data_IF_093422214989
#
_entry.id   IF_093422214989
#
_cell.length_a   1.000
_cell.length_b   1.000
_cell.length_c   1.000
_cell.angle_alpha   90.00
_cell.angle_beta   90.00
_cell.angle_gamma   90.00
#
_symmetry.space_group_name_H-M   'P 1'
#
loop_
_entity.id
_entity.type
_entity.pdbx_description
1 polymer ?
#
# COMPACT_ATOMS: atom_id res chain seq x y z
N UNK A 1 5.53 -31.72 -7.73
CA UNK A 1 5.04 -31.23 -9.00
C UNK A 1 4.43 -29.65 -8.55
N UNK A 2 4.70 -28.66 -8.94
CA UNK A 2 4.07 -27.75 -8.58
C UNK A 2 3.55 -26.76 -10.13
N UNK A 3 2.22 -27.59 -10.01
CA UNK A 3 1.23 -26.84 -11.16
C UNK A 3 1.44 -25.36 -10.98
N UNK A 4 1.84 -24.48 -11.97
CA UNK A 4 1.75 -22.94 -11.72
C UNK A 4 0.58 -23.06 -12.83
N UNK A 5 -0.37 -22.76 -11.27
CA UNK A 5 -1.74 -22.18 -12.16
C UNK A 5 -1.61 -21.21 -12.59
N UNK A 6 -2.14 -20.63 -14.04
CA UNK A 6 -1.89 -19.64 -14.57
C UNK A 6 -3.00 -18.44 -13.83
N UNK A 7 -3.05 -17.75 -12.81
CA UNK A 7 -3.73 -17.35 -12.02
C UNK A 7 -3.45 -15.87 -11.79
N UNK A 8 -3.96 -15.68 -13.19
CA UNK A 8 -4.96 -13.86 -13.19
C UNK A 8 -4.92 -13.29 -11.92
N UNK A 9 -4.27 -12.25 -11.41
CA UNK A 9 -4.65 -11.34 -10.17
C UNK A 9 -5.89 -11.05 -10.00
N UNK A 10 -6.78 -11.64 -8.96
CA UNK A 10 -8.25 -10.76 -8.56
C UNK A 10 -8.15 -9.63 -8.12
N UNK A 11 -8.63 -8.85 -8.35
CA UNK A 11 -9.05 -7.72 -8.18
C UNK A 11 -9.89 -7.19 -7.06
N UNK A 12 -9.81 -6.68 -6.22
CA UNK A 12 -10.90 -5.79 -5.35
C UNK A 12 -10.76 -4.43 -4.98
N UNK A 13 -11.84 -3.98 -5.17
CA UNK A 13 -11.66 -2.74 -4.61
C UNK A 13 -13.15 -2.17 -3.77
N UNK A 14 -12.24 -1.51 -2.90
CA UNK A 14 -13.21 -1.29 -1.55
C UNK A 14 -13.39 0.21 -1.89
N UNK A 15 -14.95 0.74 -1.75
CA UNK A 15 -15.52 1.65 -2.12
C UNK A 15 -15.69 2.14 -0.88
N UNK A 16 -15.06 3.47 0.30
CA UNK A 16 -15.16 3.52 1.04
C UNK A 16 -16.12 4.81 1.55
N UNK A 17 -17.43 4.85 1.02
CA UNK A 17 -18.77 5.43 1.70
C UNK A 17 -18.54 6.77 0.75
N UNK A 18 -18.25 6.34 -0.69
CA UNK A 18 -18.29 7.46 -2.08
C UNK A 18 -19.70 8.05 -2.02
N UNK A 19 -19.45 9.08 -2.93
CA UNK A 19 -21.04 9.63 -2.87
C UNK A 19 -21.47 8.55 -3.82
N UNK A 20 -23.05 8.98 -4.16
CA UNK A 20 -23.96 8.05 -4.66
C UNK A 20 -23.40 7.50 -6.48
N UNK A 21 -23.41 9.40 -6.90
CA UNK A 21 -22.63 9.02 -7.82
C UNK A 21 -21.55 8.71 -8.40
N UNK A 22 -20.43 8.20 -7.70
CA UNK A 22 -19.29 7.69 -8.10
C UNK A 22 -19.39 6.35 -7.36
N UNK A 23 -20.35 5.85 -6.76
CA UNK A 23 -20.48 4.60 -6.39
C UNK A 23 -21.15 3.84 -7.60
N UNK A 24 -22.31 4.62 -8.06
CA UNK A 24 -22.69 4.35 -9.41
C UNK A 24 -21.77 3.94 -10.75
N UNK A 25 -20.56 5.02 -10.55
CA UNK A 25 -20.07 4.78 -11.49
C UNK A 25 -18.85 3.63 -11.19
N UNK A 26 -18.56 3.15 -10.38
CA UNK A 26 -17.78 1.97 -9.48
C UNK A 26 -18.46 1.14 -10.03
N UNK A 27 -19.78 0.70 -9.83
CA UNK A 27 -20.69 -0.45 -10.16
C UNK A 27 -20.51 -0.52 -11.63
N UNK A 28 -20.87 -0.03 -12.49
CA UNK A 28 -20.94 0.15 -13.83
C UNK A 28 -19.60 -0.20 -14.26
N UNK A 29 -18.35 0.43 -13.60
CA UNK A 29 -17.31 -0.34 -14.17
C UNK A 29 -16.80 -1.56 -13.47
N UNK A 30 -17.35 -1.70 -12.23
CA UNK A 30 -16.61 -3.17 -11.98
C UNK A 30 -17.34 -4.31 -12.89
N UNK A 31 -18.61 -3.73 -13.52
CA UNK A 31 -19.15 -5.05 -14.43
C UNK A 31 -18.74 -4.65 -16.07
N UNK A 32 -18.18 -3.92 -15.93
CA UNK A 32 -17.54 -4.08 -17.73
C UNK A 32 -15.96 -4.58 -17.32
N UNK A 33 -15.43 -4.05 -16.34
CA UNK A 33 -13.75 -4.37 -16.37
C UNK A 33 -13.71 -5.99 -15.43
N UNK A 34 -15.09 -6.68 -15.03
CA UNK A 34 -14.77 -7.97 -14.06
C UNK A 34 -14.27 -7.95 -12.77
N UNK A 35 -13.81 -6.49 -12.17
CA UNK A 35 -13.16 -6.62 -10.69
C UNK A 35 -14.20 -6.67 -9.90
N UNK A 36 -13.86 -7.05 -8.07
CA UNK A 36 -14.86 -7.18 -7.48
C UNK A 36 -15.26 -6.06 -6.45
N UNK A 37 -16.11 -5.34 -6.68
CA UNK A 37 -16.43 -3.83 -6.01
C UNK A 37 -16.91 -4.46 -4.31
N UNK A 38 -16.52 -3.64 -3.69
CA UNK A 38 -17.07 -3.70 -1.97
C UNK A 38 -17.42 -2.47 -1.60
N UNK A 39 -18.41 -2.37 -1.10
CA UNK A 39 -19.15 -1.23 -1.02
C UNK A 39 -19.11 -1.05 1.05
N UNK A 40 -18.33 -0.61 1.72
CA UNK A 40 -18.29 -0.52 3.07
C UNK A 40 -19.18 0.11 3.56
N UNK A 41 -20.05 0.40 3.55
CA UNK A 41 -21.78 0.92 3.74
C UNK A 41 -22.38 -0.22 3.89
N UNK A 42 -21.76 -1.73 3.15
CA UNK A 42 -22.76 -2.90 2.73
C UNK A 42 -22.12 -3.43 4.51
N UNK A 43 -21.06 -3.43 4.76
CA UNK A 43 -20.23 -4.07 6.08
C UNK A 43 -20.13 -3.55 7.47
N UNK A 44 -19.87 -2.46 7.47
CA UNK A 44 -20.26 -1.45 8.72
C UNK A 44 -21.07 0.07 8.79
N UNK A 45 -21.35 0.27 9.36
CA UNK A 45 -22.03 1.58 9.55
C UNK A 45 -20.79 2.60 10.61
N UNK A 46 -19.51 2.54 10.50
CA UNK A 46 -18.54 3.03 10.96
C UNK A 46 -17.92 4.42 9.50
N UNK A 47 -18.42 5.29 9.99
CA UNK A 47 -17.91 6.61 8.75
C UNK A 47 -16.49 6.19 8.50
N UNK A 48 -16.11 6.55 7.07
CA UNK A 48 -14.81 6.75 6.58
C UNK A 48 -13.90 7.59 7.30
N UNK A 49 -12.72 7.39 7.89
CA UNK A 49 -12.13 6.57 6.90
C UNK A 49 -11.82 4.65 7.11
N UNK A 50 -11.91 4.01 6.53
CA UNK A 50 -12.35 2.53 7.63
C UNK A 50 -10.72 1.87 6.64
N UNK A 51 -9.65 2.17 6.59
CA UNK A 51 -8.95 2.07 6.37
C UNK A 51 -8.34 0.43 6.47
N UNK A 52 -8.34 0.30 8.09
CA UNK A 52 -8.20 -0.52 8.73
C UNK A 52 -9.03 -2.00 8.81
N UNK A 53 -10.24 -1.98 8.13
CA UNK A 53 -11.25 -2.83 7.87
C UNK A 53 -10.82 -3.44 6.81
N UNK A 54 -10.00 -2.41 5.51
CA UNK A 54 -10.16 -3.05 4.40
C UNK A 54 -8.90 -3.69 4.36
N UNK A 55 -7.81 -3.20 5.29
CA UNK A 55 -6.48 -4.03 5.73
C UNK A 55 -6.76 -5.39 6.13
N UNK A 56 -7.71 -5.93 7.24
CA UNK A 56 -7.79 -6.78 7.76
C UNK A 56 -8.67 -7.56 6.85
N UNK A 57 -9.78 -6.81 6.03
CA UNK A 57 -10.26 -8.01 4.96
C UNK A 57 -9.56 -8.69 3.89
N UNK A 58 -8.94 -7.76 3.27
CA UNK A 58 -7.79 -8.29 2.16
C UNK A 58 -6.69 -8.85 3.05
N UNK A 59 -6.06 -8.85 3.88
CA UNK A 59 -5.47 -10.12 4.57
C UNK A 59 -6.02 -11.35 5.06
N UNK A 60 -7.43 -11.68 5.50
CA UNK A 60 -8.43 -12.94 5.24
C UNK A 60 -8.11 -13.23 3.97
N UNK A 61 -8.87 -12.53 3.09
CA UNK A 61 -8.97 -12.99 1.82
C UNK A 61 -7.96 -13.49 0.90
N UNK A 62 -6.64 -12.79 1.43
CA UNK A 62 -5.48 -13.25 1.02
C UNK A 62 -5.12 -14.37 1.26
N UNK A 63 -4.80 -14.46 2.72
CA UNK A 63 -4.66 -15.71 3.66
C UNK A 63 -5.34 -16.89 3.22
N UNK A 64 -6.76 -16.80 2.98
CA UNK A 64 -7.74 -17.79 2.65
C UNK A 64 -7.46 -18.41 0.92
N UNK A 65 -7.17 -17.45 -0.15
CA UNK A 65 -6.75 -18.12 -1.40
C UNK A 65 -5.03 -18.62 -1.50
N UNK A 66 -3.82 -18.44 -0.05
CA UNK A 66 -2.93 -19.06 -0.37
C UNK A 66 -2.33 -17.64 -1.25
N UNK A 67 -2.74 -16.66 -1.38
CA UNK A 67 -2.08 -15.62 -2.59
C UNK A 67 -1.39 -14.37 -1.37
N UNK A 68 -0.71 -13.69 -2.34
CA UNK A 68 0.03 -12.74 -1.89
C UNK A 68 -0.98 -11.59 -2.20
N UNK A 69 -0.59 -10.08 -0.94
CA UNK A 69 -1.63 -9.06 -1.04
C UNK A 69 -1.07 -7.90 -2.05
N UNK A 70 -1.85 -7.34 -2.93
CA UNK A 70 -0.69 -6.33 -3.87
C UNK A 70 -1.83 -5.24 -3.05
N UNK A 71 -1.11 -4.28 -2.40
CA UNK A 71 -1.88 -2.83 -2.05
C UNK A 71 -1.49 -1.44 -3.51
N UNK A 72 -2.47 -1.09 -4.03
CA UNK A 72 -2.36 0.12 -4.49
C UNK A 72 -3.28 0.94 -4.48
N UNK A 73 -3.14 2.36 -3.69
CA UNK A 73 -3.56 3.48 -3.48
C UNK A 73 -4.13 3.85 -4.79
N UNK A 74 -5.08 4.37 -4.41
CA UNK A 74 -6.17 5.05 -5.64
C UNK A 74 -5.67 6.40 -6.48
N UNK A 75 -4.92 6.33 -5.96
CA UNK A 75 -4.31 7.83 -6.73
C UNK A 75 -2.08 7.24 -7.60
N UNK A 76 -2.83 6.12 -7.42
CA UNK A 76 -1.45 5.72 -8.12
C UNK A 76 -1.96 5.01 -9.49
N UNK A 77 -1.12 5.34 -10.59
CA UNK A 77 -0.77 4.35 -11.68
C UNK A 77 -0.09 3.70 -12.08
N UNK A 78 0.40 1.91 -12.12
CA UNK A 78 1.04 1.10 -12.46
C UNK A 78 1.04 0.58 -13.93
N UNK A 79 2.13 0.40 -14.25
CA UNK A 79 2.42 -0.14 -16.00
C UNK A 79 2.09 -1.56 -15.79
N UNK A 80 1.58 -2.09 -17.12
CA UNK A 80 1.12 -3.07 -17.49
C UNK A 80 2.05 -4.58 -16.82
N UNK A 81 3.13 -4.28 -16.52
CA UNK A 81 4.08 -5.33 -16.51
C UNK A 81 4.09 -5.22 -14.85
N UNK A 82 3.78 -4.17 -14.11
CA UNK A 82 3.97 -3.95 -12.63
C UNK A 82 3.52 -5.11 -11.73
N UNK A 83 2.79 -5.37 -12.05
CA UNK A 83 2.15 -6.64 -11.26
C UNK A 83 2.95 -7.97 -11.22
N UNK A 84 3.42 -8.22 -12.46
CA UNK A 84 4.47 -9.60 -12.59
C UNK A 84 5.86 -9.29 -12.40
N UNK A 85 6.35 -8.01 -12.76
CA UNK A 85 7.50 -8.08 -12.14
C UNK A 85 7.60 -8.05 -11.01
N UNK A 86 6.50 -7.55 -9.96
CA UNK A 86 6.61 -7.48 -8.22
C UNK A 86 6.53 -9.00 -8.05
N UNK A 87 5.89 -9.94 -8.18
CA UNK A 87 5.58 -11.24 -8.66
C UNK A 87 6.89 -12.28 -8.35
N UNK A 88 7.44 -11.78 -9.50
CA UNK A 88 8.83 -12.83 -9.70
C UNK A 88 9.22 -12.48 -8.60
N UNK A 89 9.93 -11.09 -7.99
CA UNK A 89 10.63 -11.12 -6.96
C UNK A 89 10.55 -11.57 -5.61
N UNK A 90 9.09 -12.00 -5.57
CA UNK A 90 8.85 -13.47 -4.05
C UNK A 90 9.57 -14.32 -4.58
N UNK A 91 9.91 -15.40 -5.43
CA UNK A 91 10.92 -16.19 -5.19
C UNK A 91 12.26 -15.85 -5.60
N UNK A 92 12.86 -14.68 -6.09
CA UNK A 92 14.16 -14.62 -6.63
C UNK A 92 14.80 -13.69 -5.19
N UNK A 93 13.84 -13.13 -3.80
CA UNK A 93 14.55 -11.98 -3.10
C UNK A 93 14.85 -13.06 -1.91
N UNK A 94 16.04 -12.75 -1.07
CA UNK A 94 15.86 -13.55 0.36
C UNK A 94 14.72 -13.29 1.25
N UNK A 95 14.13 -14.29 1.57
CA UNK A 95 12.64 -14.04 2.66
C UNK A 95 12.22 -12.35 2.34
N UNK A 96 11.46 -12.53 1.51
CA UNK A 96 11.08 -10.85 1.17
C UNK A 96 9.64 -11.12 2.40
N UNK A 97 9.66 -10.32 2.88
CA UNK A 97 8.10 -9.44 3.41
C UNK A 97 7.67 -8.87 2.53
N UNK A 98 7.82 -7.65 2.51
CA UNK A 98 6.84 -6.74 1.88
C UNK A 98 7.87 -6.25 0.65
N UNK A 99 7.31 -5.71 -0.51
CA UNK A 99 8.25 -5.67 -2.19
C UNK A 99 7.37 -4.29 -2.32
N UNK A 100 7.90 -3.15 -2.76
CA UNK A 100 7.46 -1.80 -3.00
C UNK A 100 7.93 -1.18 -4.75
N UNK A 101 7.07 -1.13 -5.29
CA UNK A 101 7.48 -0.25 -6.67
C UNK A 101 7.92 1.08 -5.67
N UNK A 102 9.15 1.92 -6.66
CA UNK A 102 8.94 3.71 -6.28
C UNK A 102 8.13 4.32 -7.43
N UNK A 103 7.96 5.58 -5.98
CA UNK A 103 6.98 6.26 -6.76
C UNK A 103 7.69 7.50 -7.50
N UNK A 104 6.67 7.86 -8.76
CA UNK A 104 7.40 9.16 -9.31
C UNK A 104 6.13 10.35 -9.62
N UNK A 105 6.57 10.97 -9.84
CA UNK A 105 5.74 12.31 -10.42
C UNK A 105 5.34 11.82 -11.72
N UNK A 106 4.82 13.13 -12.20
CA UNK A 106 4.42 13.02 -13.70
C UNK A 106 5.66 13.55 -15.14
N UNK A 107 6.95 13.85 -14.25
CA UNK A 107 8.49 14.11 -15.10
C UNK A 107 8.87 12.80 -15.16
N UNK A 108 8.90 11.52 -14.36
CA UNK A 108 9.15 10.44 -14.36
C UNK A 108 10.42 10.77 -12.87
N UNK A 109 10.15 11.60 -12.30
CA UNK A 109 11.52 11.92 -10.77
C UNK A 109 10.45 11.27 -9.54
N UNK A 110 11.30 10.63 -8.83
CA UNK A 110 11.55 9.96 -7.89
C UNK A 110 10.49 11.21 -6.83
N UNK A 111 9.37 10.77 -6.12
CA UNK A 111 8.51 11.61 -5.25
C UNK A 111 8.38 11.13 -3.95
N UNK A 112 7.88 11.56 -2.95
CA UNK A 112 7.48 11.24 -1.75
C UNK A 112 6.42 9.55 -2.02
N UNK A 113 6.88 9.04 -1.18
CA UNK A 113 7.59 8.56 -0.37
C UNK A 113 9.10 8.14 0.06
N UNK A 114 9.48 8.36 -1.33
CA UNK A 114 10.49 7.69 -1.61
C UNK A 114 11.55 8.66 -2.03
N UNK A 115 11.77 9.83 -1.69
CA UNK A 115 12.66 10.78 -2.60
C UNK A 115 13.87 10.42 -1.99
N UNK A 116 13.93 9.28 -0.72
CA UNK A 116 15.61 8.93 -0.11
C UNK A 116 16.28 7.87 -1.40
N UNK A 117 15.45 7.51 -2.39
CA UNK A 117 15.54 6.13 -3.12
C UNK A 117 16.51 6.81 -4.01
N UNK A 118 16.42 7.96 -4.39
CA UNK A 118 17.30 9.11 -5.23
C UNK A 118 18.94 8.85 -5.41
N UNK A 119 19.23 8.54 -3.59
CA UNK A 119 20.82 8.29 -3.92
C UNK A 119 21.11 7.19 -4.08
N UNK A 120 20.45 5.72 -4.56
CA UNK A 120 20.99 4.79 -4.85
C UNK A 120 20.85 4.33 -6.28
N UNK A 121 21.83 4.28 -7.08
CA UNK A 121 21.55 3.27 -8.22
C UNK A 121 21.81 1.96 -8.34
N UNK A 122 21.11 1.58 -6.89
CA UNK A 122 20.53 -0.24 -6.70
C UNK A 122 19.27 -0.34 -7.36
N UNK A 123 19.31 -1.26 -8.38
CA UNK A 123 17.78 -1.96 -9.00
C UNK A 123 17.02 -1.63 -8.04
N UNK A 124 17.23 -3.21 -7.02
CA UNK A 124 16.23 -3.05 -5.52
C UNK A 124 17.23 -2.85 -4.32
N UNK A 125 16.58 -2.39 -3.65
CA UNK A 125 17.12 -1.89 -1.78
C UNK A 125 16.25 -2.79 -1.10
N UNK A 126 17.19 -3.19 -0.18
CA UNK A 126 17.27 -3.75 1.26
C UNK A 126 16.94 -3.04 2.19
N UNK A 127 15.82 -2.71 2.33
CA UNK A 127 15.34 -1.51 3.30
C UNK A 127 15.07 -1.67 4.77
N UNK A 128 15.52 -0.83 6.07
CA UNK A 128 14.97 -1.20 7.17
C UNK A 128 14.08 0.06 7.33
N UNK A 129 13.72 0.93 6.58
CA UNK A 129 12.30 1.94 6.48
C UNK A 129 11.17 1.60 6.35
N UNK A 130 10.32 2.23 6.68
CA UNK A 130 8.59 1.83 6.09
C UNK A 130 9.15 1.81 4.44
N UNK A 131 8.38 0.71 4.33
CA UNK A 131 7.60 0.66 2.97
C UNK A 131 6.37 1.20 3.03
N UNK A 132 5.96 2.25 1.93
CA UNK A 132 4.37 2.90 1.86
C UNK A 132 3.34 2.11 0.92
N UNK A 133 2.38 1.94 0.89
CA UNK A 133 1.26 0.78 0.33
C UNK A 133 0.69 1.81 -0.87
N UNK A 134 1.56 2.79 -1.43
CA UNK A 134 1.33 3.10 -2.73
C UNK A 134 1.42 2.18 -3.79
N UNK A 135 2.09 1.43 -3.59
CA UNK A 135 2.22 -0.13 -4.44
C UNK A 135 2.94 -0.48 -3.92
N UNK A 136 2.36 -1.50 -2.98
CA UNK A 136 3.43 -2.51 -2.21
C UNK A 136 2.70 -3.99 -1.93
N UNK A 137 3.64 -5.27 -2.46
CA UNK A 137 3.36 -6.38 -2.55
C UNK A 137 3.48 -7.08 -0.74
N UNK A 138 2.77 -7.52 -0.21
CA UNK A 138 3.01 -8.40 1.24
C UNK A 138 2.54 -9.86 0.64
N UNK A 139 3.92 -10.55 1.32
CA UNK A 139 4.03 -11.95 0.79
C UNK A 139 2.79 -12.73 1.60
N UNK A 140 2.50 -14.11 1.31
CA UNK A 140 1.63 -15.08 1.74
C UNK A 140 2.05 -15.13 3.76
N UNK A 141 3.59 -15.69 2.76
CA UNK A 141 4.54 -16.03 4.54
C UNK A 141 4.49 -14.43 5.58
N UNK A 142 4.53 -13.34 5.16
CA UNK A 142 4.21 -12.01 5.94
C UNK A 142 2.73 -12.24 6.48
N UNK A 143 2.16 -12.60 5.69
CA UNK A 143 0.59 -12.27 5.95
C UNK A 143 0.02 -13.19 6.82
N UNK A 144 0.36 -14.74 6.71
CA UNK A 144 0.33 -15.64 7.57
C UNK A 144 1.23 -15.29 9.37
N UNK A 145 1.96 -14.51 9.17
CA UNK A 145 2.89 -14.40 9.86
C UNK A 145 2.56 -13.37 11.34
N UNK A 146 1.44 -12.36 10.67
CA UNK A 146 1.18 -11.39 10.73
C UNK A 146 -0.46 -10.54 10.88
N UNK A 147 -1.01 -11.23 12.58
CA UNK A 147 -2.85 -10.81 12.21
C UNK A 147 -2.75 -9.07 12.55
N UNK A 148 -3.29 -8.62 11.43
CA UNK A 148 -3.68 -7.13 10.82
C UNK A 148 -4.59 -6.94 12.19
N UNK A 149 -5.64 -7.73 13.08
CA UNK A 149 -6.10 -7.51 13.92
C UNK A 149 -5.30 -7.11 15.28
N UNK A 150 -3.87 -7.02 15.43
CA UNK A 150 -3.28 -6.52 16.28
C UNK A 150 -2.83 -4.84 16.27
N UNK A 151 -3.10 -4.21 14.81
CA UNK A 151 -2.80 -3.07 14.42
C UNK A 151 -3.83 -2.11 15.53
N UNK A 152 -3.16 -1.10 15.87
CA UNK A 152 -3.96 -0.29 16.88
C UNK A 152 -4.81 0.44 16.29
N UNK A 153 -6.14 0.52 16.01
CA UNK A 153 -7.20 1.29 15.40
C UNK A 153 -7.26 2.97 15.72
N UNK A 154 -6.34 3.50 16.17
CA UNK A 154 -6.11 4.92 16.63
C UNK A 154 -5.14 5.57 16.29
N UNK A 155 -4.43 4.86 15.32
CA UNK A 155 -3.04 4.99 14.41
C UNK A 155 -3.49 4.67 13.16
N UNK A 156 -2.97 5.69 12.22
CA UNK A 156 -3.45 5.62 10.55
C UNK A 156 -1.87 5.22 9.92
N UNK A 157 -0.83 4.65 10.62
CA UNK A 157 0.12 4.67 10.05
C UNK A 157 0.63 2.98 9.65
N UNK A 158 -0.21 1.95 9.13
CA UNK A 158 0.02 0.48 8.95
C UNK A 158 1.31 0.47 8.08
N UNK A 159 1.11 1.18 7.33
CA UNK A 159 2.45 1.05 6.10
C UNK A 159 3.79 0.57 6.96
N UNK A 160 3.81 1.57 8.12
CA UNK A 160 4.94 1.88 9.38
C UNK A 160 5.09 0.87 10.42
N UNK A 161 3.68 0.48 10.64
CA UNK A 161 3.39 -0.73 11.53
C UNK A 161 4.25 -2.05 11.16
N UNK A 162 2.86 -2.80 9.72
CA UNK A 162 3.45 -4.02 9.22
C UNK A 162 5.19 -3.76 8.52
N UNK A 163 5.80 -2.80 7.99
CA UNK A 163 7.19 -2.64 7.57
C UNK A 163 7.86 -3.10 8.60
N UNK A 164 7.63 -2.21 10.46
CA UNK A 164 8.42 -2.60 10.92
C UNK A 164 8.50 -4.60 11.73
N UNK A 165 6.83 -4.65 11.66
CA UNK A 165 6.46 -5.89 12.33
C UNK A 165 7.51 -7.55 10.90
N UNK A 166 7.38 -6.91 9.89
CA UNK A 166 7.89 -7.64 8.76
C UNK A 166 9.74 -7.77 9.08
N UNK A 167 10.31 -6.64 9.62
CA UNK A 167 11.37 -6.90 9.85
C UNK A 167 11.94 -7.51 11.33
N UNK A 168 11.20 -7.42 12.32
CA UNK A 168 11.00 -7.69 13.98
C UNK A 168 10.89 -9.65 14.05
N UNK A 169 10.20 -9.90 12.71
CA UNK A 169 9.72 -11.63 12.41
C UNK A 169 10.78 -12.05 11.56
N UNK A 170 11.79 -11.07 10.86
CA UNK A 170 12.81 -11.82 10.00
C UNK A 170 12.82 -11.54 8.74
N UNK A 171 12.11 -10.97 8.39
CA UNK A 171 11.59 -11.49 6.54
C UNK A 171 12.72 -9.56 6.42
N UNK A 172 13.06 -9.74 5.19
CA UNK A 172 13.35 -8.57 4.78
C UNK A 172 12.51 -7.46 3.81
N UNK A 173 12.45 -6.35 4.20
CA UNK A 173 11.65 -5.53 3.04
C UNK A 173 12.46 -4.58 2.15
N UNK A 174 11.73 -4.55 0.68
CA UNK A 174 11.93 -4.64 -0.56
C UNK A 174 11.89 -3.14 -1.16
N UNK A 175 12.58 -2.10 -1.66
CA UNK A 175 12.07 -1.05 -2.41
C UNK A 175 12.74 -1.44 -4.21
N UNK A 176 12.04 -1.68 -5.33
CA UNK A 176 12.28 -1.80 -6.15
C UNK A 176 12.93 -0.43 -7.15
N UNK A 177 13.47 0.19 -7.01
CA UNK A 177 14.42 1.38 -7.70
C UNK A 177 14.25 1.50 -8.80
N UNK A 178 13.82 0.41 -10.10
CA UNK A 178 13.99 0.57 -11.49
C UNK A 178 12.50 -0.15 -11.99
N UNK A 179 11.03 -0.34 -10.69
CA UNK A 179 9.95 -0.59 -11.39
C UNK A 179 9.33 0.68 -10.75
N UNK A 180 9.04 1.71 -11.62
CA UNK A 180 8.11 2.87 -11.31
C UNK A 180 6.62 2.85 -11.33
N UNK A 181 6.28 3.76 -10.17
CA UNK A 181 4.90 3.90 -10.83
C UNK A 181 4.48 4.98 -9.96
N UNK A 182 3.09 5.78 -10.95
CA UNK A 182 3.59 7.21 -11.01
C UNK A 182 2.13 7.53 -10.34
N UNK A 183 2.56 8.45 -8.88
CA UNK A 183 1.69 9.04 -7.58
C UNK A 183 1.35 10.19 -8.32
N UNK A 184 0.22 10.05 -8.17
CA UNK A 184 -0.56 11.53 -8.70
C UNK A 184 -0.01 12.33 -7.58
N UNK A 185 -0.56 13.75 -7.39
CA UNK A 185 -0.20 14.76 -6.05
C UNK A 185 -1.61 14.79 -5.35
N UNK A 186 -1.89 14.77 -4.23
CA UNK A 186 -2.95 14.47 -3.26
C UNK A 186 -3.28 16.18 -2.92
N UNK A 187 -4.54 16.29 -3.22
CA UNK A 187 -5.00 17.64 -2.31
C UNK A 187 -5.55 17.41 -1.31
N UNK A 188 -5.33 16.03 -0.56
CA UNK A 188 -6.53 15.54 0.93
C UNK A 188 -5.64 15.82 1.75
N UNK A 189 -4.62 16.33 2.28
CA UNK A 189 -3.56 16.42 3.51
C UNK A 189 -2.76 17.66 3.64
N UNK A 190 -3.93 18.47 4.19
CA UNK A 190 -3.77 19.86 4.79
C UNK A 190 -2.63 20.57 5.39
N UNK A 191 -1.98 19.16 6.67
CA UNK A 191 -1.08 19.53 7.03
C UNK A 191 0.16 19.21 6.58
N UNK A 192 0.22 18.30 5.27
CA UNK A 192 1.72 17.97 5.06
C UNK A 192 2.17 19.66 3.69
N UNK A 193 0.67 20.30 3.59
CA UNK A 193 0.68 21.79 2.92
C UNK A 193 1.71 22.96 4.07
N UNK A 194 0.95 22.50 5.12
CA UNK A 194 2.10 23.33 6.42
C UNK A 194 3.31 23.38 6.67
N UNK A 195 3.92 22.31 5.82
CA UNK A 195 5.57 21.75 6.08
C UNK A 195 6.40 22.65 4.88
N UNK A 196 5.42 23.16 3.98
CA UNK A 196 6.00 24.01 3.04
C UNK A 196 5.63 25.46 3.18
N UNK A 197 4.23 25.83 3.53
CA UNK A 197 3.57 26.79 3.63
C UNK A 197 4.13 27.99 4.96
N UNK A 198 4.05 26.76 6.25
CA UNK A 198 5.10 27.14 7.74
C UNK A 198 5.45 26.12 8.55
N UNK A 199 6.91 26.23 7.93
CA UNK A 199 7.96 24.88 8.74
C UNK A 199 7.52 25.33 10.01
N UNK A 200 7.82 26.26 10.48
CA UNK A 200 7.53 26.57 12.20
C UNK A 200 6.19 25.65 12.76
N UNK A 201 5.17 25.99 12.45
CA UNK A 201 4.01 25.72 12.56
C UNK A 201 4.31 24.15 12.59
N UNK A 202 4.36 23.05 11.48
CA UNK A 202 4.20 22.21 10.92
C UNK A 202 4.93 21.16 11.89
N UNK A 203 6.48 21.69 12.10
CA UNK A 203 7.10 21.02 13.55
C UNK A 203 6.83 21.63 14.45
N UNK A 204 6.21 22.52 14.82
CA UNK A 204 5.63 22.78 16.27
C UNK A 204 4.35 21.85 16.53
N UNK A 205 3.88 21.75 15.73
CA UNK A 205 2.47 20.47 15.85
C UNK A 205 2.94 19.21 15.99
N UNK A 206 3.76 18.62 14.92
CA UNK A 206 4.80 17.41 15.09
C UNK A 206 4.89 17.17 16.75
N UNK A 207 5.90 17.92 17.00
CA UNK A 207 6.28 18.01 18.43
C UNK A 207 5.04 17.50 19.51
N UNK A 208 4.61 18.51 19.60
CA UNK A 208 3.21 18.72 20.60
C UNK A 208 2.32 17.31 21.12
N UNK A 209 1.84 17.06 18.76
CA UNK A 209 0.73 16.33 18.80
C UNK A 209 1.65 14.72 18.90
N UNK A 210 2.66 14.74 18.73
CA UNK A 210 3.88 13.72 18.82
C UNK A 210 3.06 12.19 17.90
N UNK A 211 3.16 12.95 16.64
CA UNK A 211 2.51 12.07 15.49
C UNK A 211 3.50 10.88 14.65
N UNK A 212 4.40 11.21 15.31
CA UNK A 212 5.71 10.58 14.46
C UNK A 212 6.23 9.34 15.61
N UNK A 213 5.32 9.44 16.65
CA UNK A 213 5.74 8.52 17.34
C UNK A 213 5.18 7.10 17.47
N UNK A 214 5.49 5.85 17.12
CA UNK A 214 5.28 4.44 16.96
C UNK A 214 5.01 4.41 18.19
#
# INVERSE_FOLDING_TARGET
>A
MNSAGDSSPELYVYNDFSSNENTEKLRAFSNEKGFSLINLEDVTNHPSPNYLLVLQMAQKNAIAAGAHLLIVESDVMIQPDTIEKMYQQVTLLDKPGMIAAVTTDETGEINFPYLYARKFSRRILSVNKRLSFCCTLLTNSLLNSYDFNLLNPEKNWYDVFISHQSKALGYNNYLMNDLTVLHLPHSSRPWKKLKYSNPLKYYWRKLIERNDKI
#
